data_IF_132241433121
#
_entry.id   IF_132241433121
#
_cell.length_a   1.000
_cell.length_b   1.000
_cell.length_c   1.000
_cell.angle_alpha   90.00
_cell.angle_beta   90.00
_cell.angle_gamma   90.00
#
_symmetry.space_group_name_H-M   'P 1'
#
loop_
_entity.id
_entity.type
_entity.pdbx_description
1 polymer ?
#
# COMPACT_ATOMS: atom_id res chain seq x y z
N UNK A 1 -7.70 -12.67 -13.85
CA UNK A 1 -6.89 -12.68 -15.06
C UNK A 1 -5.45 -11.26 -14.72
N UNK A 2 -4.73 -11.09 -15.06
CA UNK A 2 -3.58 -10.53 -14.69
C UNK A 2 -3.69 -8.91 -15.59
N UNK A 3 -3.84 -7.89 -13.95
CA UNK A 3 -4.15 -6.56 -14.02
C UNK A 3 -3.00 -5.59 -14.35
N UNK A 4 -2.97 -4.71 -15.45
CA UNK A 4 -1.75 -4.13 -15.68
C UNK A 4 -1.72 -2.50 -14.91
N UNK A 5 -1.33 -1.77 -14.02
CA UNK A 5 -1.34 -0.74 -13.54
C UNK A 5 -0.27 0.30 -13.84
N UNK A 6 -1.09 1.52 -14.64
CA UNK A 6 -0.66 2.29 -15.51
C UNK A 6 -0.39 3.90 -14.34
N UNK A 7 0.75 4.68 -14.76
CA UNK A 7 0.82 5.61 -14.36
C UNK A 7 -0.15 6.21 -15.12
N UNK A 8 -0.78 8.08 -14.37
CA UNK A 8 0.66 8.49 -13.47
C UNK A 8 0.45 8.75 -12.19
N UNK A 9 1.62 8.83 -11.50
CA UNK A 9 1.90 8.56 -10.50
C UNK A 9 2.34 9.85 -9.29
N UNK A 10 1.25 10.35 -8.62
CA UNK A 10 1.20 11.74 -8.19
C UNK A 10 2.67 11.42 -6.77
N UNK A 11 3.33 12.62 -6.49
CA UNK A 11 4.03 12.48 -4.94
C UNK A 11 3.09 13.70 -4.47
N UNK A 12 2.72 14.16 -3.18
CA UNK A 12 2.26 14.68 -2.11
C UNK A 12 1.98 16.13 -2.50
N UNK A 13 2.98 16.74 -3.52
CA UNK A 13 2.74 17.74 -4.39
C UNK A 13 2.31 17.63 -5.50
N UNK A 14 1.40 16.88 -6.07
CA UNK A 14 0.96 16.51 -7.24
C UNK A 14 1.80 16.48 -8.42
N UNK A 15 2.87 16.27 -8.08
CA UNK A 15 4.22 16.17 -9.07
C UNK A 15 4.17 14.77 -9.72
N UNK A 16 4.89 14.62 -11.01
CA UNK A 16 5.00 13.28 -11.25
C UNK A 16 6.54 12.27 -10.16
N UNK A 17 6.17 11.46 -9.45
CA UNK A 17 6.72 11.07 -8.31
C UNK A 17 7.66 10.27 -8.86
N UNK A 18 8.66 9.90 -8.04
CA UNK A 18 9.55 8.88 -8.11
C UNK A 18 10.34 7.67 -7.19
N UNK A 19 10.21 6.58 -6.99
CA UNK A 19 10.27 5.73 -5.90
C UNK A 19 10.14 4.05 -6.36
N UNK A 20 9.25 3.70 -5.28
CA UNK A 20 8.28 2.38 -5.47
C UNK A 20 7.17 1.91 -4.99
N UNK A 21 6.28 1.11 -5.67
CA UNK A 21 4.95 0.52 -5.23
C UNK A 21 5.37 -0.78 -4.96
N UNK A 22 5.39 -1.16 -3.92
CA UNK A 22 5.14 -2.77 -3.17
C UNK A 22 3.66 -3.07 -2.74
N UNK A 23 2.84 -3.80 -3.62
CA UNK A 23 1.52 -4.67 -3.69
C UNK A 23 1.36 -6.08 -2.59
N UNK A 24 1.00 -6.28 -1.59
CA UNK A 24 0.61 -6.93 -0.53
C UNK A 24 -0.64 -7.01 -0.75
N UNK A 25 -0.64 -8.58 -1.11
CA UNK A 25 -2.12 -9.47 -1.11
C UNK A 25 -1.97 -9.62 0.51
N UNK A 26 -3.18 -8.87 1.39
CA UNK A 26 -3.55 -9.20 2.67
C UNK A 26 -4.37 -10.91 2.40
N UNK A 27 -4.18 -11.95 2.99
CA UNK A 27 -4.94 -13.17 3.01
C UNK A 27 -5.22 -13.55 4.34
N UNK A 28 -6.48 -13.75 4.80
CA UNK A 28 -7.16 -13.94 6.39
C UNK A 28 -6.77 -15.09 6.24
N UNK A 29 -6.20 -15.19 7.74
CA UNK A 29 -5.86 -17.01 7.89
C UNK A 29 -6.70 -17.44 8.97
N UNK A 30 -7.18 -18.56 8.62
CA UNK A 30 -8.53 -19.09 10.16
C UNK A 30 -7.60 -19.12 10.98
N UNK A 31 -8.31 -18.54 12.10
CA UNK A 31 -8.85 -18.82 13.82
C UNK A 31 -8.55 -18.28 14.59
N UNK A 32 -8.10 -16.91 14.23
CA UNK A 32 -7.70 -15.62 15.16
C UNK A 32 -7.94 -14.37 14.41
N UNK A 33 -8.61 -13.16 14.05
CA UNK A 33 -8.40 -12.05 13.75
C UNK A 33 -7.48 -11.43 13.58
N UNK A 34 -6.89 -12.03 12.43
CA UNK A 34 -5.59 -11.23 11.65
C UNK A 34 -5.34 -11.75 10.33
N UNK A 35 -4.96 -10.64 9.49
CA UNK A 35 -4.55 -11.18 8.00
C UNK A 35 -2.92 -11.08 8.18
N UNK A 36 -2.70 -11.97 7.63
CA UNK A 36 -1.00 -12.23 6.44
C UNK A 36 -0.82 -11.20 5.42
N UNK A 37 0.14 -10.53 5.33
CA UNK A 37 0.52 -10.05 4.26
C UNK A 37 1.48 -10.60 3.08
N UNK A 38 1.26 -10.89 1.98
CA UNK A 38 2.24 -11.69 1.26
C UNK A 38 2.76 -10.62 -0.08
N UNK A 39 3.53 -10.12 -0.19
CA UNK A 39 4.17 -9.25 -1.16
C UNK A 39 3.97 -10.47 -2.71
N UNK A 40 3.28 -9.87 -3.34
CA UNK A 40 2.49 -10.10 -4.75
C UNK A 40 3.66 -9.30 -5.98
N UNK A 41 3.86 -8.54 -5.91
CA UNK A 41 4.17 -7.67 -6.69
C UNK A 41 4.97 -6.16 -6.34
N UNK A 42 6.13 -5.55 -6.51
CA UNK A 42 7.34 -4.36 -6.29
C UNK A 42 7.17 -4.06 -8.00
N UNK A 43 6.54 -2.67 -7.96
CA UNK A 43 7.07 -1.94 -9.13
C UNK A 43 8.10 -0.22 -8.91
N UNK A 44 8.60 -0.06 -10.25
CA UNK A 44 9.45 0.81 -9.86
C UNK A 44 8.16 2.20 -10.58
N UNK A 45 8.82 3.46 -10.08
CA UNK A 45 7.89 4.58 -10.22
C UNK A 45 9.15 5.85 -10.96
N UNK A 46 9.15 6.04 -12.28
CA UNK A 46 10.17 6.86 -12.57
C UNK A 46 9.50 7.43 -13.50
N UNK A 47 9.28 9.28 -12.87
CA UNK A 47 8.89 10.57 -13.61
C UNK A 47 7.21 10.09 -13.25
N UNK A 48 6.82 9.57 -12.88
CA UNK A 48 5.32 9.16 -12.65
C UNK A 48 4.97 7.67 -13.27
N UNK A 49 5.99 7.23 -14.31
CA UNK A 49 4.83 6.32 -14.70
C UNK A 49 5.56 4.79 -13.94
N UNK A 50 5.18 3.47 -14.39
CA UNK A 50 5.12 2.68 -13.34
C UNK A 50 5.66 1.54 -13.93
N UNK A 51 6.91 0.84 -13.61
CA UNK A 51 7.58 0.01 -14.39
C UNK A 51 7.73 -1.27 -13.26
N UNK A 52 7.80 -2.34 -14.29
CA UNK A 52 8.44 -3.57 -13.41
C UNK A 52 10.13 -3.52 -13.13
N UNK A 53 10.57 -4.34 -12.08
CA UNK A 53 11.70 -4.01 -11.63
C UNK A 53 13.10 -4.09 -12.72
N UNK A 54 12.60 -4.66 -13.74
CA UNK A 54 13.61 -5.25 -14.75
C UNK A 54 13.44 -4.14 -16.01
N UNK A 55 12.37 -3.03 -15.47
CA UNK A 55 12.36 -1.85 -16.78
C UNK A 55 11.22 -2.16 -17.77
N UNK A 56 10.50 -3.48 -17.75
CA UNK A 56 9.50 -3.75 -18.61
C UNK A 56 8.46 -3.19 -18.21
N UNK A 57 7.02 -3.69 -18.87
CA UNK A 57 5.53 -3.40 -18.25
C UNK A 57 4.97 -3.53 -17.19
N UNK A 58 5.06 -3.21 -15.88
CA UNK A 58 4.31 -3.86 -14.87
C UNK A 58 3.36 -4.34 -14.98
N UNK A 59 2.58 -5.70 -14.33
CA UNK A 59 1.34 -6.39 -14.49
C UNK A 59 1.28 -6.79 -12.59
N UNK A 60 -0.14 -6.96 -12.01
CA UNK A 60 -0.29 -7.41 -10.79
C UNK A 60 0.02 -8.92 -11.29
N UNK A 61 0.34 -9.56 -10.77
CA UNK A 61 -0.09 -11.58 -10.50
C UNK A 61 -1.67 -11.24 -10.38
N UNK A 62 -2.41 -12.42 -10.59
CA UNK A 62 -3.60 -12.60 -10.85
C UNK A 62 -4.09 -13.28 -9.09
N UNK A 63 -4.74 -11.64 -8.81
CA UNK A 63 -5.25 -12.55 -7.13
C UNK A 63 -7.16 -12.62 -7.40
N UNK A 64 -7.47 -13.82 -6.22
CA UNK A 64 -9.26 -14.06 -6.44
C UNK A 64 -9.76 -12.35 -6.69
N UNK A 65 -11.02 -12.23 -7.44
CA UNK A 65 -11.49 -11.06 -7.22
C UNK A 65 -12.13 -10.36 -6.24
N UNK A 66 -12.25 -9.42 -5.70
CA UNK A 66 -11.91 -8.81 -4.52
C UNK A 66 -11.68 -8.72 -3.72
N UNK A 67 -10.24 -9.03 -4.19
CA UNK A 67 -9.16 -9.29 -3.01
C UNK A 67 -8.28 -7.66 -2.47
N UNK A 68 -8.32 -7.42 -1.66
CA UNK A 68 -8.11 -6.01 -1.18
C UNK A 68 -6.55 -6.34 -1.05
N UNK A 69 -5.72 -5.24 -1.54
CA UNK A 69 -4.30 -4.91 -2.05
C UNK A 69 -3.84 -4.10 -0.81
N UNK A 70 -2.50 -4.62 -0.07
CA UNK A 70 -2.12 -2.91 0.63
C UNK A 70 -1.30 -2.79 -0.41
N UNK A 71 -1.28 -1.32 -0.62
CA UNK A 71 0.22 -1.11 -1.71
C UNK A 71 0.75 0.05 -0.66
N UNK A 72 2.22 -0.23 -0.60
CA UNK A 72 3.40 0.66 0.11
C UNK A 72 3.93 1.83 -0.74
N UNK A 73 4.26 2.55 -0.50
CA UNK A 73 4.19 3.43 -1.25
C UNK A 73 5.55 3.64 -0.43
N UNK A 74 7.03 4.17 -1.11
CA UNK A 74 8.01 4.41 -1.02
C UNK A 74 8.33 5.88 -2.49
N UNK A 75 8.25 6.70 -2.14
CA UNK A 75 7.81 7.56 -2.56
C UNK A 75 8.93 9.01 -2.37
N UNK A 76 10.33 9.46 -2.87
CA UNK A 76 11.21 10.91 -2.86
C UNK A 76 11.01 10.71 -1.07
N UNK A 77 11.46 9.47 -0.27
CA UNK A 77 12.07 9.52 0.48
C UNK A 77 10.22 9.56 2.08
N UNK A 78 9.66 9.65 1.63
CA UNK A 78 8.41 9.29 2.16
C UNK A 78 7.57 8.18 2.08
N UNK A 79 7.40 7.26 2.97
CA UNK A 79 6.90 5.53 3.01
C UNK A 79 4.83 6.05 3.55
N UNK A 80 4.20 5.83 2.63
CA UNK A 80 2.80 5.91 2.89
C UNK A 80 2.03 4.29 2.83
N UNK A 81 0.58 3.63 3.21
CA UNK A 81 0.32 2.43 3.41
C UNK A 81 -0.86 2.73 2.90
N UNK A 82 -1.38 2.11 1.89
CA UNK A 82 -3.13 1.85 2.01
C UNK A 82 -3.59 0.83 1.21
N UNK A 83 -4.55 0.61 1.69
CA UNK A 83 -5.52 -0.93 1.57
C UNK A 83 -6.34 -0.12 0.10
N UNK A 84 -6.52 -1.02 -0.93
CA UNK A 84 -7.17 -0.46 -2.66
C UNK A 84 -7.21 -1.99 -2.58
N UNK A 85 -8.52 -2.18 -3.14
CA UNK A 85 -9.20 -3.07 -3.98
C UNK A 85 -8.67 -2.72 -5.62
N UNK A 86 -8.41 -3.99 -6.03
CA UNK A 86 -7.65 -4.26 -7.39
C UNK A 86 -9.19 -4.31 -8.69
N UNK A 87 -9.22 -3.90 -8.76
CA UNK A 87 -10.72 -4.22 -10.08
C UNK A 87 -10.17 -5.16 -10.78
N UNK A 88 -11.03 -6.29 -11.09
CA UNK A 88 -11.26 -7.17 -12.27
C UNK A 88 -10.96 -6.68 -13.33
N UNK A 89 -10.43 -6.18 -14.17
CA UNK A 89 -10.08 -5.58 -15.39
C UNK A 89 -8.19 -5.39 -16.15
N UNK A 90 -8.49 -5.48 -17.56
CA UNK A 90 -7.35 -6.00 -18.22
C UNK A 90 -6.60 -4.92 -17.85
N UNK A 91 -6.83 -3.30 -17.23
CA UNK A 91 -6.26 -2.24 -17.77
C UNK A 91 -6.86 -1.53 -16.54
N UNK A 92 -5.70 -0.59 -15.67
CA UNK A 92 -6.77 0.02 -14.28
C UNK A 92 -5.08 1.23 -14.45
N UNK A 93 -6.02 2.68 -14.41
CA UNK A 93 -4.36 3.39 -14.06
C UNK A 93 -4.81 3.63 -12.79
N UNK A 94 -3.20 3.87 -12.06
CA UNK A 94 -2.98 3.90 -10.64
C UNK A 94 -3.97 5.46 -10.01
N UNK A 95 -4.13 6.47 -10.48
CA UNK A 95 -5.36 7.00 -9.99
C UNK A 95 -6.38 6.79 -9.54
N UNK A 96 -7.22 5.76 -10.54
CA UNK A 96 -8.46 5.46 -10.19
C UNK A 96 -8.44 4.23 -8.87
N UNK A 97 -7.10 3.78 -8.32
CA UNK A 97 -7.15 3.18 -7.57
C UNK A 97 -6.40 3.70 -6.09
N UNK A 98 -6.43 5.09 -6.26
CA UNK A 98 -6.63 6.02 -4.86
C UNK A 98 -7.95 6.31 -4.96
N UNK A 99 -7.91 5.53 -3.62
CA UNK A 99 -9.81 6.56 -2.54
C UNK A 99 -10.07 7.47 -2.94
N UNK A 100 -11.50 7.58 -3.15
CA UNK A 100 -11.93 9.12 -3.03
C UNK A 100 -11.35 9.50 -1.78
N UNK A 101 -10.74 10.76 -1.41
CA UNK A 101 -9.99 11.17 -0.50
C UNK A 101 -11.14 10.41 1.14
N UNK A 102 -10.73 9.78 1.33
CA UNK A 102 -10.80 8.91 2.57
C UNK A 102 -9.92 9.70 3.81
N UNK A 103 -10.49 10.64 4.53
CA UNK A 103 -9.10 11.33 5.65
C UNK A 103 -8.75 9.66 6.07
N UNK A 104 -7.62 9.55 6.05
CA UNK A 104 -7.01 8.18 6.87
C UNK A 104 -6.22 8.66 7.75
N UNK A 105 -6.74 7.92 9.31
CA UNK A 105 -6.46 8.43 10.39
C UNK A 105 -4.91 8.36 10.54
N UNK A 106 -3.95 9.77 11.38
CA UNK A 106 -2.72 9.58 11.64
C UNK A 106 -1.87 8.48 12.05
N UNK A 107 -0.88 8.51 11.20
CA UNK A 107 0.11 7.52 11.22
C UNK A 107 1.22 7.70 12.80
N UNK A 108 1.15 7.17 13.95
CA UNK A 108 2.02 7.19 14.78
C UNK A 108 3.17 6.46 14.68
N UNK A 109 4.50 6.87 15.02
CA UNK A 109 5.46 5.82 15.10
C UNK A 109 6.12 5.51 16.57
N UNK A 110 6.20 4.22 16.56
CA UNK A 110 6.82 3.60 17.97
C UNK A 110 8.30 3.13 17.61
N UNK A 111 8.98 2.89 18.76
CA UNK A 111 10.48 2.18 18.55
C UNK A 111 10.57 0.47 18.52
N UNK A 112 9.52 -0.16 19.23
CA UNK A 112 9.58 -1.38 19.45
C UNK A 112 7.97 -1.98 19.51
N UNK A 113 7.65 -2.84 19.16
CA UNK A 113 6.07 -4.18 18.66
C UNK A 113 5.72 -3.75 20.47
N UNK A 114 6.51 -3.96 21.37
CA UNK A 114 6.25 -3.48 22.86
C UNK A 114 5.90 -2.12 23.43
N UNK A 115 5.94 -1.33 22.11
CA UNK A 115 5.76 0.45 23.08
C UNK A 115 4.21 0.49 23.01
N UNK A 116 4.09 1.37 23.78
CA UNK A 116 2.51 1.57 24.34
C UNK A 116 1.92 2.40 22.64
N UNK A 117 0.79 2.23 22.72
CA UNK A 117 0.26 3.07 21.75
C UNK A 117 0.90 4.33 21.94
N UNK A 118 1.07 5.38 20.68
CA UNK A 118 0.84 7.01 21.44
C UNK A 118 -0.34 7.40 22.17
N UNK A 119 0.29 8.45 23.04
CA UNK A 119 -1.38 9.09 23.77
C UNK A 119 -1.85 10.08 22.18
N UNK A 120 -2.87 9.50 22.07
CA UNK A 120 -3.84 10.84 21.00
C UNK A 120 -4.41 10.08 19.44
N UNK A 121 -3.42 8.64 20.03
CA UNK A 121 -3.91 7.78 18.67
C UNK A 121 -5.40 7.62 17.93
N UNK A 122 -6.00 7.60 17.49
CA UNK A 122 -7.03 6.84 17.36
C UNK A 122 -7.75 5.40 16.87
N UNK A 123 -8.46 5.04 16.74
CA UNK A 123 -9.16 4.16 16.07
C UNK A 123 -9.31 4.51 14.62
N UNK A 124 -8.55 3.70 13.89
CA UNK A 124 -8.83 3.71 12.11
C UNK A 124 -6.74 4.72 11.63
N UNK A 125 -6.48 5.58 12.96
CA UNK A 125 -5.03 5.32 13.25
C UNK A 125 -3.96 4.31 12.52
N UNK A 126 -3.02 5.08 12.29
CA UNK A 126 -1.92 3.44 12.08
C UNK A 126 -0.63 4.15 12.86
N UNK A 127 -0.24 2.52 13.21
CA UNK A 127 0.85 2.54 14.26
C UNK A 127 2.14 1.84 13.29
N UNK A 128 3.06 2.50 13.21
CA UNK A 128 4.22 2.24 12.59
C UNK A 128 5.31 1.77 13.53
N UNK A 129 6.02 0.18 13.38
CA UNK A 129 7.26 0.23 14.27
C UNK A 129 8.23 -0.30 13.73
N UNK A 130 9.05 0.34 14.19
CA UNK A 130 10.56 0.33 13.59
C UNK A 130 11.26 -0.43 13.71
N UNK A 131 11.43 -1.25 14.64
CA UNK A 131 12.01 -2.30 14.82
C UNK A 131 11.72 -3.51 13.55
N UNK A 132 10.53 -3.53 13.41
CA UNK A 132 9.68 -4.85 12.92
C UNK A 132 9.68 -4.18 11.36
N UNK A 133 9.75 -3.07 11.23
CA UNK A 133 9.16 -2.26 9.91
C UNK A 133 8.10 -2.69 9.62
N UNK A 134 7.07 -2.99 10.50
CA UNK A 134 5.38 -3.35 10.51
C UNK A 134 4.42 -1.87 10.69
N UNK A 135 3.33 -2.51 9.91
CA UNK A 135 2.54 -1.50 10.31
C UNK A 135 0.89 -2.00 11.32
N UNK A 136 0.24 -1.30 11.79
CA UNK A 136 -0.77 -1.78 12.37
C UNK A 136 -1.86 -1.03 12.59
N UNK A 137 -2.68 -1.39 11.49
CA UNK A 137 -4.24 -0.53 12.02
C UNK A 137 -4.51 -1.19 13.21
N UNK A 138 -4.71 0.48 13.98
CA UNK A 138 -5.17 0.74 15.13
C UNK A 138 -6.87 0.68 15.17
N UNK A 139 -7.17 -0.93 16.31
CA UNK A 139 -8.54 -1.25 16.46
C UNK A 139 -9.39 -0.41 16.88
N UNK A 140 -11.01 -0.56 16.46
CA UNK A 140 -11.51 0.21 18.25
C UNK A 140 -11.71 -0.76 19.20
#
# INVERSE_FOLDING_TARGET
MATIITGPVPDSAGQPADGRLEFRQEVPFSTAAGSATQALAIAEVRGGEIFAVDGGTFSMPPSPPGTAVVVIEALRGRASIRRVQIPDQASVLYMDLLPPILNYGEIWLVELETDPIPDGAKPGDWLYVRDTNMLYLIGE
#
